data_IF_348982935158
#
_entry.id   IF_348982935158
#
_cell.length_a   1.000
_cell.length_b   1.000
_cell.length_c   1.000
_cell.angle_alpha   90.00
_cell.angle_beta   90.00
_cell.angle_gamma   90.00
#
_symmetry.space_group_name_H-M   'P 1'
#
loop_
_entity.id
_entity.type
_entity.pdbx_description
1 polymer ?
#
# COMPACT_ATOMS: atom_id res chain seq x y z
N UNK A 1 -14.28 14.74 -8.77
CA UNK A 1 -12.91 13.77 -9.37
C UNK A 1 -13.41 12.33 -8.83
N UNK A 2 -13.52 11.20 -9.15
CA UNK A 2 -13.37 10.15 -8.88
C UNK A 2 -11.75 9.52 -8.82
N UNK A 3 -11.50 9.05 -7.56
CA UNK A 3 -10.10 8.81 -7.90
C UNK A 3 -9.84 7.29 -6.71
N UNK A 4 -9.20 6.47 -7.13
CA UNK A 4 -8.67 5.04 -7.00
C UNK A 4 -7.72 4.85 -5.40
N UNK A 5 -8.14 4.46 -5.05
CA UNK A 5 -6.88 4.07 -3.68
C UNK A 5 -6.89 2.94 -3.48
N UNK A 6 -5.29 2.74 -3.90
CA UNK A 6 -4.78 1.04 -3.66
C UNK A 6 -4.58 0.78 -2.37
N UNK A 7 -4.69 -0.22 -1.60
CA UNK A 7 -4.60 -0.64 -0.10
C UNK A 7 -3.07 -1.14 0.00
N UNK A 8 -2.45 -0.87 1.23
CA UNK A 8 -0.84 -1.55 1.30
C UNK A 8 -1.62 -2.83 2.52
N UNK A 9 -0.37 -3.12 2.82
CA UNK A 9 -0.19 -4.28 3.56
C UNK A 9 -0.96 -3.54 5.44
N UNK A 10 -1.98 -5.36 5.97
CA UNK A 10 -2.57 -4.83 7.06
C UNK A 10 -4.51 -4.74 6.85
N UNK A 11 -4.50 -4.62 5.81
CA UNK A 11 -6.32 -4.98 5.97
C UNK A 11 -6.71 -5.92 5.73
N UNK A 12 -6.08 -6.91 5.07
CA UNK A 12 -6.27 -8.49 4.60
C UNK A 12 -7.00 -9.27 5.89
N UNK A 13 -8.50 -9.72 5.49
CA UNK A 13 -8.70 -10.78 6.41
C UNK A 13 -8.85 -11.98 5.47
N UNK A 14 -9.06 -13.40 6.69
CA UNK A 14 -8.84 -14.82 6.62
C UNK A 14 -10.89 -14.51 5.11
N UNK A 15 -10.39 -14.89 4.25
CA UNK A 15 -12.04 -14.92 2.85
C UNK A 15 -12.19 -13.89 2.69
N UNK A 16 -11.44 -12.58 2.42
CA UNK A 16 -12.29 -11.46 2.20
C UNK A 16 -12.59 -11.56 0.71
N UNK A 17 -12.65 -12.22 -0.24
CA UNK A 17 -12.75 -12.63 -1.83
C UNK A 17 -13.90 -12.96 -1.87
N UNK A 18 -14.26 -14.11 -1.06
CA UNK A 18 -14.98 -14.95 -1.23
C UNK A 18 -16.76 -14.19 -1.62
N UNK A 19 -17.10 -12.96 -1.03
CA UNK A 19 -18.54 -12.25 -1.28
C UNK A 19 -18.12 -11.89 -2.77
N UNK A 20 -16.83 -11.14 -2.85
CA UNK A 20 -16.20 -10.68 -4.33
C UNK A 20 -16.63 -11.89 -5.63
N UNK A 21 -16.14 -12.87 -5.55
CA UNK A 21 -16.27 -14.26 -6.01
C UNK A 21 -17.57 -14.67 -6.54
N UNK A 22 -18.35 -14.55 -5.36
CA UNK A 22 -19.53 -14.89 -5.59
C UNK A 22 -20.71 -13.66 -6.63
N UNK A 23 -19.86 -12.10 -6.04
CA UNK A 23 -21.09 -11.34 -7.18
C UNK A 23 -20.43 -10.99 -8.36
N UNK A 24 -18.98 -11.45 -8.80
CA UNK A 24 -18.51 -11.51 -10.07
C UNK A 24 -17.64 -12.51 -10.32
N UNK A 25 -18.33 -13.55 -10.64
CA UNK A 25 -17.38 -14.55 -11.17
C UNK A 25 -16.42 -14.66 -11.79
N UNK A 26 -16.13 -13.42 -13.16
CA UNK A 26 -15.34 -13.14 -14.20
C UNK A 26 -13.73 -13.00 -13.24
N UNK A 27 -13.93 -12.55 -11.85
CA UNK A 27 -12.96 -11.91 -10.86
C UNK A 27 -11.74 -13.39 -10.94
N UNK A 28 -11.98 -14.44 -10.74
CA UNK A 28 -11.41 -15.79 -10.86
C UNK A 28 -10.77 -15.93 -11.98
N UNK A 29 -11.63 -15.44 -12.94
CA UNK A 29 -10.41 -15.56 -14.41
C UNK A 29 -8.95 -14.72 -14.29
N UNK A 30 -9.48 -13.31 -13.39
CA UNK A 30 -8.26 -12.38 -13.49
C UNK A 30 -7.43 -12.70 -12.36
N UNK A 31 -7.74 -13.26 -11.10
CA UNK A 31 -7.55 -13.36 -10.05
C UNK A 31 -5.70 -14.49 -10.54
N UNK A 32 -6.63 -15.71 -11.02
CA UNK A 32 -5.25 -17.09 -11.88
C UNK A 32 -4.53 -16.45 -12.91
N UNK A 33 -5.03 -15.30 -13.42
CA UNK A 33 -4.28 -14.95 -14.21
C UNK A 33 -3.06 -13.91 -13.85
N UNK A 34 -3.33 -12.92 -13.08
CA UNK A 34 -2.35 -12.14 -11.95
C UNK A 34 -1.78 -13.39 -11.29
N UNK A 35 -1.93 -14.11 -10.69
CA UNK A 35 -1.04 -15.49 -9.76
C UNK A 35 -0.20 -16.42 -10.24
N UNK A 36 -0.48 -16.39 -11.68
CA UNK A 36 0.61 -16.80 -12.94
C UNK A 36 1.35 -15.94 -12.85
N UNK A 37 1.26 -14.31 -13.32
CA UNK A 37 2.46 -13.52 -13.03
C UNK A 37 3.09 -13.41 -11.53
N UNK A 38 2.56 -13.44 -10.45
CA UNK A 38 3.48 -13.58 -9.52
C UNK A 38 4.07 -14.68 -8.67
N UNK A 39 3.41 -16.15 -9.35
CA UNK A 39 3.84 -17.20 -8.92
C UNK A 39 3.06 -17.24 -7.57
N UNK A 40 1.75 -17.15 -7.32
CA UNK A 40 0.84 -17.86 -6.05
C UNK A 40 -0.54 -17.84 -6.66
N UNK A 41 -1.17 -18.61 -5.67
CA UNK A 41 -2.73 -19.03 -6.05
C UNK A 41 -3.47 -17.95 -4.99
N UNK A 42 -4.21 -16.67 -5.98
CA UNK A 42 -4.24 -15.69 -5.48
C UNK A 42 -5.95 -15.65 -5.66
N UNK A 43 -6.53 -16.87 -5.59
CA UNK A 43 -8.01 -17.27 -5.31
C UNK A 43 -8.21 -18.14 -4.08
N UNK A 44 -6.68 -19.46 -3.86
CA UNK A 44 -6.94 -19.98 -2.89
C UNK A 44 -6.37 -18.82 -1.41
N UNK A 45 -5.29 -18.04 -2.08
CA UNK A 45 -4.87 -17.43 -1.08
C UNK A 45 -6.04 -16.22 -0.22
N UNK A 46 -6.71 -15.34 -1.24
CA UNK A 46 -7.84 -15.08 -0.79
C UNK A 46 -9.28 -15.39 -0.26
N UNK A 47 -9.41 -16.55 -0.33
CA UNK A 47 -10.86 -17.61 0.26
C UNK A 47 -10.32 -18.17 1.25
N UNK A 48 -9.43 -19.78 1.47
CA UNK A 48 -9.36 -20.35 1.94
C UNK A 48 -8.07 -20.45 2.98
N UNK A 49 -6.86 -19.55 2.21
CA UNK A 49 -6.05 -19.39 3.46
C UNK A 49 -5.86 -19.34 5.03
N UNK A 50 -4.94 -19.48 5.33
CA UNK A 50 -5.26 -19.62 7.09
C UNK A 50 -5.04 -17.88 7.16
N UNK A 51 -4.73 -17.39 8.69
CA UNK A 51 -4.68 -15.90 8.42
C UNK A 51 -3.32 -15.71 8.70
N UNK A 52 -2.68 -16.63 9.02
CA UNK A 52 -0.89 -16.38 9.19
C UNK A 52 -0.32 -16.39 7.89
N UNK A 53 -0.95 -17.26 6.88
CA UNK A 53 -0.80 -17.20 5.59
C UNK A 53 -0.66 -16.13 4.70
N UNK A 54 -1.57 -15.38 5.04
CA UNK A 54 -1.61 -14.16 4.35
C UNK A 54 -1.32 -12.77 4.70
N UNK A 55 -0.66 -12.94 5.87
CA UNK A 55 -0.08 -12.08 6.80
C UNK A 55 1.40 -12.25 6.63
N UNK A 56 1.80 -13.21 6.02
CA UNK A 56 3.18 -13.74 5.82
C UNK A 56 3.67 -12.14 4.67
N UNK A 57 4.84 -11.37 4.71
CA UNK A 57 5.12 -10.53 3.95
C UNK A 57 4.86 -11.15 2.26
N UNK A 58 5.38 -12.09 1.81
CA UNK A 58 5.38 -13.22 0.69
C UNK A 58 4.34 -12.80 0.01
N UNK A 59 3.12 -13.22 0.63
CA UNK A 59 2.02 -13.86 0.20
C UNK A 59 1.15 -12.79 0.72
N UNK A 60 1.35 -11.59 1.18
CA UNK A 60 0.49 -10.93 1.90
C UNK A 60 0.49 -9.34 0.48
N UNK A 61 1.51 -9.04 -0.50
CA UNK A 61 2.18 -8.02 -1.14
C UNK A 61 1.32 -8.37 -2.53
N UNK A 62 1.26 -9.61 -2.94
CA UNK A 62 0.77 -10.65 -3.59
C UNK A 62 -0.95 -9.96 -4.13
N UNK A 63 -1.06 -10.71 -2.64
CA UNK A 63 -2.82 -11.17 -2.49
C UNK A 63 -3.31 -9.39 -2.82
N UNK A 64 -2.72 -8.57 -1.88
CA UNK A 64 -3.63 -6.98 -1.95
C UNK A 64 -3.58 -5.92 -3.28
N UNK A 65 -2.18 -6.42 -3.79
CA UNK A 65 -2.06 -6.07 -5.04
C UNK A 65 -3.24 -6.42 -6.49
N UNK A 66 -2.62 -7.84 -6.33
CA UNK A 66 -3.58 -8.39 -7.05
C UNK A 66 -5.09 -8.69 -6.93
N UNK A 67 -5.74 -8.83 -5.73
CA UNK A 67 -6.85 -8.70 -5.45
C UNK A 67 -7.45 -7.14 -5.67
N UNK A 68 -7.12 -5.77 -5.56
CA UNK A 68 -6.69 -4.86 -5.97
C UNK A 68 -7.23 -4.53 -7.18
N UNK A 69 -6.36 -4.88 -8.31
CA UNK A 69 -7.00 -5.38 -9.74
C UNK A 69 -7.81 -5.77 -10.25
N UNK A 70 -7.45 -7.11 -9.64
CA UNK A 70 -8.88 -7.94 -10.23
C UNK A 70 -10.20 -7.59 -10.16
N UNK A 71 -10.19 -6.85 -8.88
CA UNK A 71 -11.28 -6.10 -8.35
C UNK A 71 -11.63 -4.93 -9.26
N UNK A 72 -10.86 -3.99 -9.54
CA UNK A 72 -10.91 -2.84 -10.06
C UNK A 72 -10.91 -2.99 -11.85
N UNK A 73 -10.46 -4.38 -12.41
CA UNK A 73 -10.79 -4.83 -13.32
C UNK A 73 -12.26 -4.87 -13.89
N UNK A 74 -12.91 -5.54 -13.04
CA UNK A 74 -13.84 -6.42 -13.33
C UNK A 74 -14.91 -5.57 -12.55
N UNK A 75 -15.26 -4.84 -11.85
CA UNK A 75 -15.94 -3.62 -11.55
C UNK A 75 -15.76 -2.09 -11.91
N UNK A 76 -14.41 -1.78 -12.74
CA UNK A 76 -14.80 -0.51 -13.07
C UNK A 76 -14.10 -0.42 -14.67
N UNK A 77 -14.49 -1.69 -15.11
CA UNK A 77 -14.81 -1.55 -16.65
C UNK A 77 -15.37 -0.48 -17.52
N UNK A 78 -14.88 0.53 -18.35
CA UNK A 78 -15.77 1.21 -18.94
C UNK A 78 -15.79 2.43 -18.04
N UNK A 79 -15.83 2.55 -16.99
CA UNK A 79 -16.00 3.33 -15.76
C UNK A 79 -14.81 4.74 -16.20
N UNK A 80 -14.88 6.21 -16.27
CA UNK A 80 -13.98 6.79 -16.18
C UNK A 80 -13.36 7.21 -14.51
N UNK A 81 -12.07 7.43 -14.58
CA UNK A 81 -11.39 7.37 -13.36
C UNK A 81 -10.56 8.75 -13.57
N UNK A 82 -10.99 9.51 -12.33
CA UNK A 82 -9.52 10.55 -12.79
C UNK A 82 -8.26 10.32 -12.16
N UNK A 83 -7.96 9.21 -11.56
CA UNK A 83 -7.00 9.13 -11.01
C UNK A 83 -6.66 8.02 -9.91
N UNK A 84 -5.59 8.10 -9.69
CA UNK A 84 -5.23 6.74 -9.03
C UNK A 84 -3.95 6.81 -7.75
N UNK A 85 -4.05 6.79 -6.61
CA UNK A 85 -2.88 6.59 -5.78
C UNK A 85 -2.66 5.47 -4.62
N UNK A 86 -1.94 4.91 -4.28
CA UNK A 86 -1.61 3.65 -3.71
C UNK A 86 -0.41 3.96 -2.43
N UNK A 87 -0.74 2.81 -0.79
CA UNK A 87 -0.08 3.26 0.13
C UNK A 87 0.83 2.22 -0.22
N UNK A 88 2.24 2.40 -0.06
CA UNK A 88 3.59 1.49 -0.07
C UNK A 88 3.18 0.11 -1.55
N UNK A 89 2.75 -1.01 -0.96
CA UNK A 89 2.87 -1.94 -2.08
C UNK A 89 1.76 -1.30 -3.24
N UNK A 90 0.25 -0.87 -2.56
CA UNK A 90 -0.89 -0.39 -3.47
C UNK A 90 -0.13 0.54 -4.14
N UNK A 91 0.92 1.01 -4.34
CA UNK A 91 1.60 1.96 -5.29
C UNK A 91 1.66 1.31 -6.93
N UNK A 92 1.96 0.12 -6.65
CA UNK A 92 2.17 -0.83 -7.83
C UNK A 92 0.76 -0.86 -8.89
N UNK A 93 -0.22 -1.29 -7.46
CA UNK A 93 -1.48 -1.29 -8.47
C UNK A 93 -2.12 0.36 -9.35
N UNK A 94 -1.61 1.05 -8.14
CA UNK A 94 -2.00 2.69 -8.85
C UNK A 94 -1.17 2.72 -10.11
N UNK A 95 -0.12 2.42 -9.89
CA UNK A 95 1.06 2.40 -11.69
C UNK A 95 0.15 1.47 -12.73
N UNK A 96 -0.47 0.01 -12.44
CA UNK A 96 -1.04 -0.71 -13.61
C UNK A 96 -2.48 0.26 -13.69
N UNK A 97 -3.10 0.94 -12.48
CA UNK A 97 -4.61 1.35 -13.26
C UNK A 97 -3.96 2.74 -13.90
N UNK A 98 -3.30 3.63 -13.47
CA UNK A 98 -2.78 4.66 -14.26
C UNK A 98 -2.03 4.25 -15.37
N UNK A 99 -1.75 2.90 -16.03
CA UNK A 99 -1.32 2.65 -17.38
C UNK A 99 0.30 3.00 -17.76
N UNK A 100 0.88 3.14 -16.08
CA UNK A 100 2.69 3.04 -16.76
C UNK A 100 3.30 1.91 -16.94
N UNK A 101 2.72 1.12 -16.15
CA UNK A 101 2.82 -0.56 -15.98
C UNK A 101 2.32 -1.14 -16.68
N UNK A 102 1.91 -2.71 -17.20
CA UNK A 102 1.04 -3.40 -17.23
C UNK A 102 0.94 -4.21 -15.99
N UNK A 103 -0.80 -4.97 -15.87
CA UNK A 103 -0.90 -5.77 -14.65
C UNK A 103 -0.05 -6.84 -14.51
N UNK A 104 0.48 -7.49 -15.08
CA UNK A 104 1.16 -8.75 -14.89
C UNK A 104 2.63 -7.95 -14.75
N UNK A 105 3.37 -7.01 -15.55
CA UNK A 105 4.54 -6.48 -14.65
C UNK A 105 4.77 -6.09 -13.53
N UNK A 106 3.32 -4.79 -13.27
CA UNK A 106 3.18 -4.74 -11.44
C UNK A 106 3.11 -5.99 -10.99
N UNK A 107 2.75 -7.64 -11.18
CA UNK A 107 2.64 -8.56 -10.39
C UNK A 107 3.93 -9.00 -10.32
N UNK A 108 4.69 -8.80 -11.42
CA UNK A 108 6.45 -9.93 -11.40
C UNK A 108 7.08 -8.85 -10.70
N UNK A 109 6.79 -7.51 -10.37
CA UNK A 109 7.65 -6.71 -9.18
C UNK A 109 6.86 -6.58 -8.02
N UNK A 110 5.90 -7.08 -7.98
CA UNK A 110 5.55 -7.40 -6.19
C UNK A 110 6.06 -8.48 -6.13
N UNK A 111 5.91 -9.52 -6.80
CA UNK A 111 6.75 -10.79 -6.51
C UNK A 111 8.08 -10.95 -5.82
N UNK A 112 8.97 -9.88 -6.70
CA UNK A 112 9.81 -9.63 -6.44
C UNK A 112 10.70 -8.57 -5.07
N UNK A 113 9.74 -8.05 -5.09
CA UNK A 113 9.64 -7.18 -3.83
C UNK A 113 9.41 -7.75 -2.07
N UNK A 114 8.25 -8.53 -2.47
CA UNK A 114 7.68 -9.60 -1.43
C UNK A 114 8.70 -10.14 -0.88
N UNK A 115 9.40 -11.27 -1.53
CA UNK A 115 10.39 -11.90 -1.57
C UNK A 115 11.66 -11.16 -1.04
N UNK A 116 12.07 -10.41 -1.70
CA UNK A 116 13.15 -9.56 -1.33
C UNK A 116 13.13 -8.87 0.06
N UNK A 117 11.85 -8.44 0.09
CA UNK A 117 11.76 -7.73 1.50
C UNK A 117 11.15 -8.84 2.71
N UNK A 118 11.07 -10.19 2.38
CA UNK A 118 10.49 -11.22 3.68
C UNK A 118 12.19 -11.60 3.51
N UNK A 119 13.08 -11.72 2.90
CA UNK A 119 14.48 -12.00 2.80
C UNK A 119 15.23 -10.97 3.62
N UNK A 120 15.08 -9.62 3.67
CA UNK A 120 15.74 -8.74 3.74
C UNK A 120 15.27 -8.83 5.58
N UNK A 121 13.96 -8.65 6.02
CA UNK A 121 13.31 -9.05 7.32
C UNK A 121 13.95 -10.31 7.82
N UNK A 122 14.31 -11.01 7.17
CA UNK A 122 14.58 -12.65 8.40
C UNK A 122 16.26 -12.57 8.47
N UNK A 123 17.17 -11.06 7.80
CA UNK A 123 18.50 -11.01 8.31
C UNK A 123 18.89 -10.63 9.85
N UNK A 124 18.06 -9.37 10.29
CA UNK A 124 17.98 -9.16 11.77
C UNK A 124 16.52 -8.92 12.26
N UNK A 125 16.88 -8.84 13.38
CA UNK A 125 15.48 -8.98 14.15
C UNK A 125 15.04 -7.47 14.30
N UNK A 126 14.02 -7.38 13.38
CA UNK A 126 13.52 -5.68 13.08
C UNK A 126 12.01 -5.31 13.72
N UNK A 127 11.77 -4.41 13.86
CA UNK A 127 9.83 -4.33 13.83
C UNK A 127 9.59 -3.10 13.46
N UNK A 128 8.18 -3.12 13.68
CA UNK A 128 7.75 -1.23 13.45
C UNK A 128 6.61 -0.96 14.80
N UNK A 129 6.26 0.59 14.97
CA UNK A 129 5.56 1.02 15.94
C UNK A 129 4.87 2.22 15.39
N UNK A 130 3.50 2.19 15.41
CA UNK A 130 2.82 2.99 15.04
C UNK A 130 2.63 4.30 16.39
N UNK A 131 3.16 5.77 16.37
CA UNK A 131 3.22 6.46 16.81
C UNK A 131 1.73 7.40 16.99
N UNK A 132 0.56 7.38 17.62
CA UNK A 132 -0.71 8.32 17.51
C UNK A 132 -0.36 9.19 18.33
N UNK A 133 -0.55 10.28 17.75
CA UNK A 133 -0.36 11.30 18.67
C UNK A 133 0.83 12.23 18.99
N UNK A 134 1.03 13.13 20.07
CA UNK A 134 2.17 14.09 20.00
C UNK A 134 2.68 14.99 19.15
N UNK A 135 3.14 16.16 19.28
CA UNK A 135 3.74 16.79 18.57
C UNK A 135 4.86 16.55 17.35
N UNK A 136 4.54 16.50 16.16
CA UNK A 136 5.42 15.51 15.09
C UNK A 136 7.12 16.06 15.35
N UNK A 137 7.79 17.02 15.44
CA UNK A 137 8.76 17.28 15.63
C UNK A 137 9.24 16.56 16.87
N UNK A 138 8.66 16.76 17.89
CA UNK A 138 9.09 16.14 19.51
C UNK A 138 8.83 14.33 18.90
N UNK A 139 7.69 13.70 18.20
CA UNK A 139 7.48 12.48 17.80
C UNK A 139 8.83 12.05 16.91
N UNK A 140 9.34 12.78 15.99
CA UNK A 140 10.45 12.36 15.09
C UNK A 140 11.67 12.40 15.94
N UNK A 141 11.81 13.52 16.85
CA UNK A 141 13.14 13.66 17.70
C UNK A 141 13.14 12.38 18.76
N UNK A 142 12.41 11.61 19.06
CA UNK A 142 11.98 10.72 20.21
C UNK A 142 12.46 9.01 18.64
N UNK A 143 12.03 9.30 17.38
CA UNK A 143 12.36 8.16 16.92
C UNK A 143 13.87 8.38 16.81
N UNK A 144 14.33 9.42 16.57
CA UNK A 144 15.96 9.71 15.87
C UNK A 144 16.13 9.71 17.50
N UNK A 145 16.18 9.64 18.37
CA UNK A 145 16.76 9.24 19.85
C UNK A 145 17.00 7.72 20.12
N UNK A 146 15.93 7.13 19.86
CA UNK A 146 16.09 5.76 19.85
C UNK A 146 16.74 4.44 18.48
N UNK A 147 17.35 5.75 17.63
CA UNK A 147 18.30 4.81 16.64
C UNK A 147 17.01 4.74 15.64
N UNK A 148 15.94 4.97 15.49
CA UNK A 148 14.66 4.14 14.62
C UNK A 148 14.50 4.92 13.53
N UNK A 149 14.21 4.92 12.63
CA UNK A 149 13.51 5.60 11.13
C UNK A 149 12.23 5.79 11.31
N UNK A 150 12.18 7.00 10.39
CA UNK A 150 10.37 7.35 10.23
C UNK A 150 9.71 6.69 8.87
N UNK A 151 9.26 5.20 9.21
CA UNK A 151 8.82 4.83 8.00
C UNK A 151 7.71 5.20 6.94
N UNK A 152 6.20 5.39 7.74
CA UNK A 152 5.26 5.64 6.99
C UNK A 152 4.76 7.10 7.96
N UNK A 153 4.32 8.25 6.91
CA UNK A 153 3.69 9.19 7.39
C UNK A 153 2.02 9.23 7.06
N UNK A 154 1.34 8.59 7.93
CA UNK A 154 0.35 8.23 7.31
C UNK A 154 -0.92 9.49 7.86
N UNK A 155 -0.34 10.92 8.13
CA UNK A 155 -1.02 12.07 8.16
C UNK A 155 -2.20 11.50 9.67
N UNK A 156 -2.48 13.03 10.04
CA UNK A 156 -3.81 13.63 11.69
C UNK A 156 -2.94 12.61 12.76
N UNK A 157 -1.80 12.86 12.64
CA UNK A 157 -0.87 12.37 13.96
C UNK A 157 -0.43 10.95 13.93
N UNK A 158 -0.02 10.21 12.84
CA UNK A 158 -0.17 9.23 12.78
C UNK A 158 1.50 8.84 12.33
N UNK A 159 2.44 8.69 12.63
CA UNK A 159 3.83 8.17 11.98
C UNK A 159 3.91 7.15 12.88
N UNK A 160 4.65 5.61 11.47
CA UNK A 160 5.46 4.84 11.99
C UNK A 160 6.75 4.76 11.99
N UNK A 161 7.30 4.48 13.39
CA UNK A 161 8.57 4.54 13.68
C UNK A 161 9.03 2.41 13.16
N UNK A 162 10.79 2.65 12.75
CA UNK A 162 10.72 1.37 12.20
C UNK A 162 12.36 1.28 12.52
N UNK A 163 13.01 0.16 13.29
CA UNK A 163 14.19 -0.73 13.14
C UNK A 163 14.20 -1.80 13.96
N UNK A 164 15.45 -1.59 14.82
CA UNK A 164 15.83 -2.87 15.16
C UNK A 164 14.95 -3.40 16.92
N UNK A 165 14.47 -4.46 16.69
CA UNK A 165 13.05 -4.38 17.96
C UNK A 165 13.55 -4.49 19.01
N UNK A 166 14.15 -4.65 19.77
CA UNK A 166 14.60 -3.82 21.27
C UNK A 166 14.97 -1.88 20.85
N UNK A 167 14.67 -1.43 20.01
CA UNK A 167 14.63 0.09 20.11
C UNK A 167 13.16 0.18 19.90
N UNK A 168 12.47 -0.29 19.00
CA UNK A 168 11.06 -0.26 19.20
C UNK A 168 10.36 -0.72 20.77
N UNK A 169 10.64 -1.21 21.27
CA UNK A 169 10.47 -1.85 22.78
C UNK A 169 10.34 -1.12 23.35
N UNK A 170 11.72 -0.32 23.56
CA UNK A 170 12.07 1.01 24.17
C UNK A 170 11.06 2.39 24.13
N UNK A 171 10.96 2.35 22.75
CA UNK A 171 9.29 3.61 22.37
C UNK A 171 8.34 3.57 22.73
N UNK A 172 7.77 1.72 22.97
CA UNK A 172 6.86 1.68 23.55
C UNK A 172 6.37 2.16 24.98
N UNK A 173 7.66 1.28 26.16
CA UNK A 173 8.00 1.95 27.35
C UNK A 173 8.12 3.45 27.34
N UNK A 174 8.36 3.94 26.29
CA UNK A 174 8.69 5.86 27.05
C UNK A 174 8.28 6.50 25.95
N UNK A 175 6.79 6.45 25.54
CA UNK A 175 6.31 7.13 24.33
C UNK A 175 6.69 8.98 24.42
N UNK A 176 6.88 9.24 23.07
CA UNK A 176 6.32 10.61 23.16
C UNK A 176 5.32 11.23 23.81
N UNK A 177 5.64 12.38 24.46
CA UNK A 177 4.19 13.12 24.90
C UNK A 177 2.86 13.32 24.37
N UNK A 178 2.39 13.21 24.81
CA UNK A 178 0.50 13.11 24.40
C UNK A 178 0.05 12.05 23.15
N UNK A 179 1.38 11.23 22.84
CA UNK A 179 1.31 9.88 22.16
C UNK A 179 0.73 8.56 22.54
N UNK A 180 0.64 8.05 22.06
CA UNK A 180 0.51 6.55 22.22
C UNK A 180 1.21 5.58 21.14
N UNK A 181 1.75 4.60 21.40
CA UNK A 181 2.75 3.57 20.88
C UNK A 181 2.31 2.43 20.39
N UNK A 182 1.97 1.44 19.16
CA UNK A 182 1.32 0.80 19.28
C UNK A 182 2.05 -0.46 18.42
N UNK A 183 2.98 -1.18 18.89
CA UNK A 183 3.88 -2.58 18.32
C UNK A 183 3.19 -2.31 17.21
N UNK A 184 3.28 -3.01 15.68
CA UNK A 184 2.69 -3.65 14.81
C UNK A 184 3.05 -5.13 14.68
N UNK A 185 2.23 -5.82 14.01
CA UNK A 185 2.45 -7.24 13.98
C UNK A 185 3.27 -7.47 12.27
N UNK A 186 4.25 -7.07 12.15
CA UNK A 186 4.78 -7.09 10.67
C UNK A 186 6.68 -8.04 11.11
N UNK A 187 6.70 -8.54 10.10
CA UNK A 187 7.99 -8.94 9.67
C UNK A 187 9.14 -8.59 9.92
N UNK A 188 9.36 -7.16 9.66
CA UNK A 188 10.39 -6.28 9.81
C UNK A 188 10.43 -4.59 9.37
N UNK A 189 11.37 -3.95 9.59
CA UNK A 189 11.88 -2.47 9.43
C UNK A 189 11.60 -1.98 7.99
N UNK A 190 10.21 -2.47 7.25
CA UNK A 190 10.14 -1.59 6.40
C UNK A 190 10.42 -0.08 5.95
N UNK A 191 10.60 0.09 4.86
CA UNK A 191 10.65 1.59 4.31
C UNK A 191 11.83 2.24 5.00
N UNK A 192 12.72 1.50 5.42
CA UNK A 192 13.95 1.94 5.81
C UNK A 192 15.37 1.21 5.35
N UNK A 193 16.98 1.88 5.49
CA UNK A 193 17.60 1.50 5.87
C UNK A 193 18.17 -0.12 5.38
N UNK A 194 17.22 -0.74 6.35
CA UNK A 194 17.17 -2.24 6.68
C UNK A 194 16.77 -2.69 5.23
N UNK A 195 16.09 -2.33 4.63
CA UNK A 195 15.64 -2.70 3.22
C UNK A 195 16.35 -2.47 1.87
N UNK A 196 17.80 -2.16 2.01
CA UNK A 196 18.56 -1.64 0.74
C UNK A 196 18.47 -2.65 -0.20
N UNK A 197 18.97 -4.03 0.63
CA UNK A 197 19.25 -5.42 -0.19
C UNK A 197 17.65 -5.67 -1.06
N UNK A 198 16.61 -5.66 -0.50
CA UNK A 198 15.72 -5.56 -1.70
C UNK A 198 15.66 -4.65 -2.74
N UNK A 199 15.35 -3.54 -2.25
CA UNK A 199 15.58 -2.72 -3.15
C UNK A 199 16.35 -2.65 -4.36
N UNK A 200 17.71 -2.96 -4.06
CA UNK A 200 18.97 -3.62 -4.94
C UNK A 200 18.12 -4.82 -6.13
N UNK A 201 17.84 -5.65 -5.36
CA UNK A 201 17.03 -6.57 -6.27
C UNK A 201 15.57 -6.43 -7.34
N UNK A 202 15.01 -5.78 -6.76
CA UNK A 202 13.92 -4.79 -7.51
C UNK A 202 14.51 -4.28 -8.83
N UNK A 203 15.03 -3.20 -8.23
CA UNK A 203 15.81 -2.44 -8.92
C UNK A 203 16.30 -3.33 -10.81
N UNK A 204 16.88 -4.21 -10.19
CA UNK A 204 17.88 -5.18 -11.77
C UNK A 204 16.25 -5.88 -12.26
N UNK A 205 15.18 -6.19 -11.45
CA UNK A 205 14.02 -6.47 -12.64
C UNK A 205 13.45 -5.42 -13.07
N UNK A 206 13.34 -4.14 -12.61
CA UNK A 206 12.87 -3.10 -12.70
C UNK A 206 13.84 -2.76 -14.42
N UNK A 207 14.86 -2.53 -14.62
CA UNK A 207 15.30 -2.01 -15.80
C UNK A 207 15.15 -3.01 -17.11
N UNK A 208 14.09 -4.71 -16.93
CA UNK A 208 13.66 -4.71 -18.14
C UNK A 208 12.11 -4.11 -18.21
N UNK A 209 11.70 -3.91 -17.63
CA UNK A 209 10.43 -3.15 -18.01
C UNK A 209 10.45 -1.85 -18.68
N UNK A 210 9.54 -1.18 -19.75
CA UNK A 210 8.81 0.08 -20.64
C UNK A 210 8.52 0.55 -19.89
N UNK A 211 8.41 1.61 -19.11
CA UNK A 211 7.27 1.93 -18.49
C UNK A 211 6.59 3.67 -19.36
N UNK A 212 5.19 3.69 -19.62
CA UNK A 212 4.98 4.65 -19.94
C UNK A 212 4.63 5.90 -19.51
N UNK A 213 4.31 7.09 -19.51
CA UNK A 213 3.53 8.26 -19.30
C UNK A 213 2.24 7.84 -18.47
N UNK A 214 1.83 8.29 -16.76
CA UNK A 214 0.33 8.01 -16.68
C UNK A 214 -0.49 8.54 -17.21
N UNK A 215 -1.39 8.16 -17.75
CA UNK A 215 -2.80 8.56 -18.37
C UNK A 215 -4.05 9.25 -17.58
N UNK A 216 -4.10 8.74 -16.36
CA UNK A 216 -4.97 9.94 -15.42
C UNK A 216 -3.51 10.24 -14.42
N UNK A 217 -4.33 11.33 -13.54
CA UNK A 217 -3.52 11.65 -12.64
C UNK A 217 -2.95 10.44 -11.38
N UNK A 218 -1.69 10.31 -11.22
CA UNK A 218 -1.13 9.41 -10.49
C UNK A 218 -0.18 10.06 -9.45
N UNK A 219 -0.60 9.99 -7.79
CA UNK A 219 0.05 10.28 -6.77
C UNK A 219 1.12 9.55 -6.51
N UNK A 220 2.18 10.45 -6.31
CA UNK A 220 3.01 9.34 -5.64
C UNK A 220 3.51 9.46 -4.16
N UNK A 221 4.11 8.26 -3.09
CA UNK A 221 4.35 8.61 -1.97
C UNK A 221 5.92 9.16 -1.71
N UNK A 222 6.57 9.62 -2.84
CA UNK A 222 7.90 10.00 -2.26
C UNK A 222 7.39 12.08 -1.97
N UNK A 223 6.69 12.51 -2.47
CA UNK A 223 6.14 13.53 -1.92
C UNK A 223 4.54 14.09 -2.10
N UNK A 224 3.79 12.92 -2.62
CA UNK A 224 2.20 13.40 -2.61
C UNK A 224 1.91 14.34 -4.20
N UNK A 225 3.30 14.28 -4.96
CA UNK A 225 2.77 15.09 -6.44
C UNK A 225 2.48 14.37 -7.11
N UNK A 226 2.12 15.02 -8.23
CA UNK A 226 1.59 14.18 -9.61
C UNK A 226 2.25 13.53 -10.43
N UNK A 227 3.05 12.24 -10.98
CA UNK A 227 3.47 11.65 -11.95
C UNK A 227 3.44 12.25 -13.02
N UNK A 228 4.58 12.68 -13.68
CA UNK A 228 4.26 12.89 -15.45
C UNK A 228 5.29 12.08 -16.12
N UNK A 229 5.95 11.27 -15.94
CA UNK A 229 7.32 10.16 -15.91
C UNK A 229 7.09 9.18 -15.49
N UNK A 230 6.65 8.18 -16.67
CA UNK A 230 6.43 6.72 -16.34
C UNK A 230 7.71 5.92 -15.54
N UNK A 231 9.05 6.74 -16.39
CA UNK A 231 10.48 5.81 -15.86
C UNK A 231 11.15 6.37 -14.75
N UNK A 232 10.16 8.00 -14.07
CA UNK A 232 10.77 8.02 -13.13
C UNK A 232 9.50 7.90 -11.60
N UNK A 233 8.60 7.37 -12.33
CA UNK A 233 7.65 6.77 -11.69
C UNK A 233 8.37 5.46 -10.87
N UNK A 234 8.20 4.69 -12.07
CA UNK A 234 8.72 3.24 -11.79
C UNK A 234 9.95 3.08 -10.57
N UNK A 235 11.31 4.36 -10.82
CA UNK A 235 12.21 4.27 -9.94
C UNK A 235 12.19 4.93 -8.62
N UNK A 236 11.05 5.31 -8.62
CA UNK A 236 10.13 6.08 -7.54
C UNK A 236 9.63 4.60 -7.07
N UNK A 237 8.87 3.83 -7.13
CA UNK A 237 8.45 2.08 -6.67
C UNK A 237 9.63 1.87 -6.07
N UNK A 238 10.73 1.53 -6.55
CA UNK A 238 11.81 1.09 -6.36
C UNK A 238 12.52 1.31 -5.01
N UNK A 239 12.68 2.54 -4.86
CA UNK A 239 13.30 3.91 -3.94
C UNK A 239 12.16 3.39 -2.80
N UNK A 240 11.11 3.71 -2.62
CA UNK A 240 10.42 3.37 -1.58
C UNK A 240 10.33 2.27 -0.58
N UNK A 241 10.94 1.37 -1.59
CA UNK A 241 11.46 0.39 -0.78
C UNK A 241 11.83 0.41 0.68
N UNK A 242 13.20 1.30 0.72
CA UNK A 242 14.11 1.59 1.86
C UNK A 242 13.85 3.35 2.02
N UNK A 243 12.97 3.67 1.65
CA UNK A 243 12.80 5.11 1.91
C UNK A 243 10.90 5.49 2.57
N UNK A 244 11.04 6.86 3.43
CA UNK A 244 9.63 6.58 3.55
C UNK A 244 8.19 6.59 2.87
N UNK A 245 7.41 6.37 3.47
CA UNK A 245 5.64 6.44 2.83
C UNK A 245 5.20 8.13 3.16
N UNK A 246 4.99 8.72 2.47
CA UNK A 246 4.70 10.01 2.55
C UNK A 246 2.94 10.18 2.15
N UNK A 247 2.33 9.23 2.65
CA UNK A 247 1.15 9.44 2.67
C UNK A 247 0.50 10.23 2.91
N UNK A 248 0.55 11.05 4.16
CA UNK A 248 0.58 12.64 4.66
C UNK A 248 0.11 13.40 3.54
N UNK A 249 1.27 13.52 2.45
CA UNK A 249 1.16 14.50 1.15
C UNK A 249 0.67 14.12 0.09
N UNK A 250 0.30 12.79 -0.03
CA UNK A 250 -0.83 12.37 -1.16
C UNK A 250 -1.86 12.87 -0.31
N UNK A 251 -2.58 12.62 0.92
CA UNK A 251 -3.83 13.38 1.01
C UNK A 251 -4.02 14.94 1.60
N UNK A 252 -2.61 15.77 1.45
CA UNK A 252 -2.76 16.98 1.56
C UNK A 252 -2.82 17.64 -0.03
N UNK A 253 -2.60 16.82 -1.07
CA UNK A 253 -2.53 17.15 -2.50
C UNK A 253 -3.73 16.65 -3.02
N UNK A 254 -4.99 15.99 -2.16
CA UNK A 254 -5.90 15.72 -2.35
C UNK A 254 -7.08 17.01 -2.05
N UNK A 255 -6.90 17.75 -1.12
CA UNK A 255 -7.48 18.86 -0.30
C UNK A 255 -7.82 19.81 -1.28
N UNK A 256 -9.26 20.45 -1.47
CA UNK A 256 -9.53 21.67 -2.37
C UNK A 256 -9.96 20.71 -3.65
N UNK A 257 -9.79 19.30 -4.11
CA UNK A 257 -10.58 18.80 -4.87
C UNK A 257 -11.91 18.51 -4.91
N UNK A 258 -12.51 18.24 -3.87
CA UNK A 258 -14.03 17.62 -3.63
C UNK A 258 -13.98 16.07 -4.38
N UNK A 259 -13.14 15.27 -3.79
CA UNK A 259 -12.84 14.03 -4.61
C UNK A 259 -13.69 13.02 -3.99
N UNK A 260 -13.75 12.13 -4.94
CA UNK A 260 -14.58 10.87 -4.05
C UNK A 260 -13.52 9.73 -4.02
N UNK A 261 -13.46 9.17 -2.98
CA UNK A 261 -11.47 8.31 -2.98
C UNK A 261 -12.57 6.63 -2.34
N UNK A 262 -12.06 6.00 -3.74
CA UNK A 262 -12.75 4.62 -3.37
C UNK A 262 -11.61 3.82 -3.26
N UNK A 263 -11.38 3.30 -2.23
CA UNK A 263 -10.48 2.55 -1.78
C UNK A 263 -10.78 0.58 -1.89
N UNK A 264 -9.98 -0.14 -3.05
CA UNK A 264 -9.96 -1.08 -3.29
C UNK A 264 -9.93 -2.08 -2.63
N UNK A 265 -10.37 -3.31 -2.56
CA UNK A 265 -10.25 -4.29 -1.57
C UNK A 265 -8.47 -4.81 -1.66
N UNK A 266 -8.27 -5.09 -0.53
CA UNK A 266 -8.70 -5.48 0.71
C UNK A 266 -9.01 -3.87 1.80
N UNK A 267 -10.22 -3.36 2.03
CA UNK A 267 -10.57 -2.09 2.15
C UNK A 267 -10.44 -1.56 3.85
N UNK A 268 -10.22 -0.42 3.86
CA UNK A 268 -10.94 0.37 5.34
C UNK A 268 -9.53 0.74 5.97
N UNK A 269 -8.30 0.89 5.75
CA UNK A 269 -7.29 1.73 6.00
C UNK A 269 -7.28 3.08 5.67
N UNK A 270 -7.42 3.31 4.79
CA UNK A 270 -7.00 4.33 3.81
C UNK A 270 -8.04 5.08 3.71
N UNK A 271 -9.17 4.45 3.72
CA UNK A 271 -10.63 5.43 3.34
C UNK A 271 -10.84 6.14 4.95
N UNK A 272 -10.57 5.28 6.01
CA UNK A 272 -10.06 5.58 7.00
C UNK A 272 -9.18 6.96 7.65
N UNK A 273 -8.40 7.07 6.89
CA UNK A 273 -6.87 7.84 6.68
C UNK A 273 -7.61 9.26 6.29
N UNK A 274 -8.36 8.89 5.09
CA UNK A 274 -8.52 10.41 4.39
C UNK A 274 -9.84 10.98 4.95
N UNK A 275 -10.87 10.00 5.45
CA UNK A 275 -12.01 10.82 6.26
C UNK A 275 -11.44 11.25 7.27
N UNK A 276 -10.44 11.20 8.08
CA UNK A 276 -9.98 12.29 8.71
C UNK A 276 -8.82 13.31 8.50
N UNK A 277 -8.09 13.13 7.50
CA UNK A 277 -6.98 14.33 6.89
C UNK A 277 -7.61 14.72 6.19
N UNK A 278 -8.77 14.44 5.06
CA UNK A 278 -9.16 15.55 3.95
C UNK A 278 -10.50 15.78 4.02
N UNK A 279 -10.75 16.88 4.20
CA UNK A 279 -12.34 17.71 4.81
C UNK A 279 -13.42 17.46 4.01
N UNK A 280 -12.71 17.86 2.85
CA UNK A 280 -13.36 18.36 1.30
C UNK A 280 -13.61 16.70 0.29
N UNK A 281 -13.06 15.47 0.91
CA UNK A 281 -13.25 14.23 0.10
C UNK A 281 -14.27 13.71 0.70
N UNK A 282 -14.91 12.28 -0.21
CA UNK A 282 -15.75 11.52 0.41
C UNK A 282 -14.92 10.37 0.09
N UNK A 283 -14.88 9.70 1.02
CA UNK A 283 -14.05 8.15 0.97
C UNK A 283 -14.69 7.09 1.20
N UNK A 284 -14.92 6.02 0.24
CA UNK A 284 -15.76 4.43 0.32
C UNK A 284 -14.48 3.48 0.24
N UNK A 285 -14.64 3.35 1.52
CA UNK A 285 -14.49 1.57 1.14
C UNK A 285 -14.85 0.62 0.84
N UNK A 286 -14.25 -0.51 -0.74
CA UNK A 286 -15.00 -1.11 -1.04
C UNK A 286 -14.78 -2.22 -0.12
N UNK A 287 -15.04 -3.06 0.94
CA UNK A 287 -14.81 -3.85 1.68
C UNK A 287 -15.85 -5.20 1.29
N UNK A 288 -17.07 -5.05 0.75
CA UNK A 288 -18.05 -6.06 0.03
C UNK A 288 -18.73 -5.29 -0.78
N UNK A 289 -18.98 -6.38 -2.21
CA UNK A 289 -19.47 -5.93 -3.39
C UNK A 289 -20.61 -4.88 -2.94
N UNK A 290 -21.50 -5.19 -2.07
CA UNK A 290 -22.49 -3.86 -1.83
C UNK A 290 -21.82 -2.77 -1.79
N UNK A 291 -21.09 -2.45 -1.15
CA UNK A 291 -20.24 -1.08 -0.85
C UNK A 291 -19.95 -0.58 -2.60
N UNK A 292 -20.28 -1.00 -3.69
CA UNK A 292 -20.12 -0.21 -5.16
C UNK A 292 -21.07 0.24 -5.11
N UNK A 293 -22.06 0.06 -5.02
CA UNK A 293 -23.63 0.64 -4.83
C UNK A 293 -23.48 2.06 -4.33
N UNK A 294 -22.72 2.39 -3.63
CA UNK A 294 -22.05 4.01 -2.91
C UNK A 294 -21.23 4.73 -3.86
N UNK A 295 -20.97 4.07 -4.65
CA UNK A 295 -19.79 4.99 -5.81
C UNK A 295 -20.50 5.43 -6.89
N UNK A 296 -20.61 6.56 -7.01
CA UNK A 296 -20.78 7.92 -7.99
C UNK A 296 -20.63 7.15 -9.29
N UNK A 297 -21.29 6.04 -10.02
CA UNK A 297 -20.78 6.06 -11.43
C UNK A 297 -21.77 6.04 -12.04
N UNK A 298 -21.78 6.65 -13.04
CA UNK A 298 -23.11 7.27 -13.49
C UNK A 298 -22.62 6.42 -15.39
#
# INVERSE_FOLDING_TARGET
MLIIACPGQGSQTQGFLLPWLEAYPQLEGNLASLGKACGADLVRLGTTAEEEEIKDTANAQRLIVGSALAVYRSVFAGVKVDGALGHSVGEYAAAAIAGVIGDHEAMQLVAKRADAMAEAAAKTPTSMAAVLGGEETEVLSAIEQFELEPANFNGSGQIVAAGAKSAIQRLVESPPDKSRVIELKVAGAFHTSFMESAKQSVAQLAESFSPVDPEINLWSNVDGGLAKDGSAFLSSLVSQISNPVRWDKCMTSLSGLGATVIELPPAGALAGLVKRGVSDATAIALKTPVDVEKVPIS
#
